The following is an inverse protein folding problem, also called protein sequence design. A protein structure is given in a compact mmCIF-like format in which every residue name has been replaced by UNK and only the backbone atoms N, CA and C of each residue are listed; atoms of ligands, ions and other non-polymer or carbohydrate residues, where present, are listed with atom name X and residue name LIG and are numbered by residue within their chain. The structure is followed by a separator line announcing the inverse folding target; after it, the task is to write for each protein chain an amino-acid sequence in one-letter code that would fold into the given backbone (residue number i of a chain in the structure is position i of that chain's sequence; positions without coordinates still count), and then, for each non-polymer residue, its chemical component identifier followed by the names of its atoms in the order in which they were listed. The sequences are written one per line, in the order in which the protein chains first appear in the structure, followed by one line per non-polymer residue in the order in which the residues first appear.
data_IF_082597610636
#
_entry.id   IF_082597610636
#
_cell.length_a   1.000
_cell.length_b   1.000
_cell.length_c   1.000
_cell.angle_alpha   90.00
_cell.angle_beta   90.00
_cell.angle_gamma   90.00
#
_symmetry.space_group_name_H-M   'P 1'
#
loop_
_entity.id
_entity.type
_entity.pdbx_description
1 polymer ?
#
# COMPACT_ATOMS: atom_id res chain seq x y z
N UNK A 1 -83.93 0.45 -20.54
CA UNK A 1 -83.20 -0.19 -19.28
C UNK A 1 -82.29 -1.13 -19.41
N UNK A 2 -82.07 -2.40 -19.48
CA UNK A 2 -81.60 -3.75 -19.67
C UNK A 2 -80.68 -3.27 -21.10
N UNK A 3 -80.69 -3.09 -22.02
CA UNK A 3 -79.92 -2.35 -23.51
C UNK A 3 -78.76 -2.11 -23.00
N UNK A 4 -78.96 -1.06 -22.00
CA UNK A 4 -78.30 0.39 -21.62
C UNK A 4 -76.86 0.02 -20.73
N UNK A 5 -77.84 -0.90 -19.61
CA UNK A 5 -76.87 -1.44 -18.31
C UNK A 5 -75.72 -2.13 -18.86
N UNK A 6 -76.01 -3.11 -20.09
CA UNK A 6 -75.16 -4.25 -20.57
C UNK A 6 -74.06 -3.49 -21.37
N UNK A 7 -74.34 -2.43 -22.29
CA UNK A 7 -73.32 -1.41 -22.83
C UNK A 7 -72.20 -0.96 -21.80
N UNK A 8 -72.63 -0.14 -20.91
CA UNK A 8 -71.83 0.03 -19.46
C UNK A 8 -71.53 -0.91 -18.77
N UNK A 9 -71.83 -1.55 -18.28
CA UNK A 9 -71.06 -2.97 -17.75
C UNK A 9 -69.68 -3.55 -18.68
N UNK A 10 -70.21 -3.78 -20.39
CA UNK A 10 -68.88 -3.96 -21.07
C UNK A 10 -67.98 -2.53 -21.19
N UNK A 11 -68.71 -1.40 -21.26
CA UNK A 11 -67.26 -0.52 -21.36
C UNK A 11 -66.51 -0.38 -20.38
N UNK A 12 -67.09 -0.81 -19.13
CA UNK A 12 -66.35 -1.03 -17.55
C UNK A 12 -65.24 -1.83 -17.47
N UNK A 13 -65.83 -3.06 -18.10
CA UNK A 13 -64.63 -4.39 -18.06
C UNK A 13 -63.48 -3.81 -18.91
N UNK A 14 -64.27 -2.95 -20.72
CA UNK A 14 -63.35 -3.10 -21.28
C UNK A 14 -61.76 -1.77 -20.91
N UNK A 15 -62.60 -1.05 -20.20
CA UNK A 15 -61.50 0.42 -19.25
C UNK A 15 -60.78 -0.65 -18.35
N UNK A 16 -61.33 -1.57 -17.25
CA UNK A 16 -60.60 -2.30 -16.75
C UNK A 16 -59.08 -3.02 -16.83
N UNK A 17 -59.62 -3.92 -18.65
CA UNK A 17 -58.63 -4.69 -18.84
C UNK A 17 -57.14 -3.67 -19.35
N UNK A 18 -58.04 -2.33 -19.92
CA UNK A 18 -56.40 -1.62 -20.54
C UNK A 18 -55.76 -1.04 -19.14
N UNK A 19 -56.30 -1.03 -17.84
CA UNK A 19 -55.77 -0.22 -16.64
C UNK A 19 -55.06 -0.91 -16.03
N UNK A 20 -55.72 -2.41 -16.33
CA UNK A 20 -54.81 -3.68 -15.94
C UNK A 20 -53.05 -3.97 -16.96
N UNK A 21 -53.54 -3.80 -18.41
CA UNK A 21 -52.82 -3.86 -19.36
C UNK A 21 -51.62 -2.77 -19.28
N UNK A 22 -51.16 -1.65 -19.06
CA UNK A 22 -50.73 -0.48 -18.51
C UNK A 22 -50.30 -0.77 -17.33
N UNK A 23 -50.91 -1.43 -15.98
CA UNK A 23 -50.00 -1.26 -14.85
C UNK A 23 -49.38 -2.48 -15.06
N UNK A 24 -49.27 -3.50 -15.82
CA UNK A 24 -48.42 -4.74 -16.21
C UNK A 24 -47.13 -4.24 -17.08
N UNK A 25 -47.55 -3.47 -18.06
CA UNK A 25 -46.34 -3.20 -18.73
C UNK A 25 -45.32 -1.85 -18.41
N UNK A 26 -46.10 -1.10 -17.61
CA UNK A 26 -45.18 -0.44 -16.46
C UNK A 26 -44.26 -0.87 -15.21
N UNK A 27 -45.25 -1.80 -14.33
CA UNK A 27 -44.20 -2.51 -13.76
C UNK A 27 -43.20 -3.26 -13.77
N UNK A 28 -43.31 -3.92 -15.10
CA UNK A 28 -42.05 -4.32 -15.95
C UNK A 28 -41.17 -3.86 -16.23
N UNK A 29 -41.32 -2.74 -17.13
CA UNK A 29 -40.36 -1.91 -17.46
C UNK A 29 -39.69 -0.84 -16.50
N UNK A 30 -40.32 -0.42 -15.53
CA UNK A 30 -39.76 -0.09 -14.25
C UNK A 30 -39.10 -0.91 -13.47
N UNK A 31 -39.14 -1.94 -13.36
CA UNK A 31 -38.44 -3.24 -12.55
C UNK A 31 -37.07 -3.58 -13.72
N UNK A 32 -37.66 -3.95 -15.13
CA UNK A 32 -36.10 -4.09 -15.97
C UNK A 32 -34.85 -3.12 -16.14
N UNK A 33 -35.82 -1.95 -15.78
CA UNK A 33 -34.59 -0.56 -15.97
C UNK A 33 -33.41 -0.71 -14.48
N UNK A 34 -34.71 -0.69 -13.59
CA UNK A 34 -33.93 -0.75 -12.31
C UNK A 34 -33.23 -2.09 -12.03
N UNK A 35 -33.44 -3.12 -12.64
CA UNK A 35 -32.44 -4.53 -11.97
C UNK A 35 -31.17 -4.17 -13.00
N UNK A 36 -31.51 -3.86 -15.01
CA UNK A 36 -30.61 -3.31 -15.63
C UNK A 36 -29.44 -2.65 -14.86
N UNK A 37 -29.74 -1.60 -13.98
CA UNK A 37 -28.99 -0.26 -13.58
C UNK A 37 -28.59 -0.66 -12.01
N UNK A 38 -28.76 -1.94 -11.45
CA UNK A 38 -28.12 -2.36 -10.75
C UNK A 38 -27.07 -3.57 -10.98
N UNK A 39 -27.42 -3.97 -12.04
CA UNK A 39 -26.57 -4.96 -12.86
C UNK A 39 -24.99 -4.16 -13.33
N UNK A 40 -26.09 -3.18 -14.20
CA UNK A 40 -24.36 -2.50 -14.37
C UNK A 40 -23.81 -1.53 -13.72
N UNK A 41 -24.17 -1.17 -12.44
CA UNK A 41 -23.68 -0.66 -10.97
C UNK A 41 -22.37 -1.84 -10.32
N UNK A 42 -22.86 -2.86 -10.28
CA UNK A 42 -22.31 -3.81 -9.76
C UNK A 42 -21.50 -4.41 -10.66
N UNK A 43 -21.21 -4.64 -11.91
CA UNK A 43 -20.35 -4.52 -12.96
C UNK A 43 -19.33 -3.85 -12.98
N UNK A 44 -19.40 -2.29 -13.24
CA UNK A 44 -18.52 -1.03 -12.99
C UNK A 44 -17.89 -1.15 -11.33
N UNK A 45 -18.50 -1.95 -10.18
CA UNK A 45 -17.61 -2.06 -9.44
C UNK A 45 -16.71 -2.95 -9.67
N UNK A 46 -17.26 -4.23 -10.30
CA UNK A 46 -16.21 -5.30 -10.49
C UNK A 46 -15.25 -4.94 -11.24
N UNK A 47 -15.12 -4.07 -11.93
CA UNK A 47 -14.40 -3.97 -13.08
C UNK A 47 -13.55 -3.08 -12.67
N UNK A 48 -14.26 -2.03 -11.41
CA UNK A 48 -13.35 -1.40 -10.80
C UNK A 48 -12.28 -1.45 -9.84
N UNK A 49 -13.05 -2.61 -9.25
CA UNK A 49 -12.10 -3.87 -8.25
C UNK A 49 -11.26 -4.81 -8.99
N UNK A 50 -11.17 -5.20 -10.19
CA UNK A 50 -10.50 -5.84 -10.81
C UNK A 50 -9.23 -5.00 -11.21
N UNK A 51 -9.03 -3.81 -11.94
CA UNK A 51 -8.66 -3.01 -12.09
C UNK A 51 -7.73 -2.43 -11.10
N UNK A 52 -8.35 -1.90 -9.78
CA UNK A 52 -7.60 -1.73 -8.30
C UNK A 52 -6.76 -3.03 -7.79
N UNK A 53 -7.15 -4.16 -8.48
CA UNK A 53 -5.93 -5.44 -7.50
C UNK A 53 -4.98 -6.01 -8.61
N UNK A 54 -5.17 -5.66 -9.46
CA UNK A 54 -4.06 -5.87 -10.77
C UNK A 54 -3.14 -4.74 -10.41
N UNK A 55 -3.38 -3.39 -9.86
CA UNK A 55 -2.49 -2.16 -9.55
C UNK A 55 -1.71 -2.59 -8.55
N UNK A 56 -2.28 -3.26 -7.33
CA UNK A 56 -1.94 -3.63 -6.11
C UNK A 56 -0.77 -4.72 -6.61
N UNK A 57 -1.18 -5.74 -7.00
CA UNK A 57 -0.29 -6.88 -7.54
C UNK A 57 0.84 -6.52 -8.11
N UNK A 58 1.03 -5.66 -9.11
CA UNK A 58 2.35 -4.93 -10.18
C UNK A 58 2.93 -4.48 -8.85
N UNK A 59 2.48 -3.50 -8.09
CA UNK A 59 3.05 -2.68 -7.13
C UNK A 59 3.85 -3.74 -6.14
N UNK A 60 2.88 -4.71 -5.82
CA UNK A 60 3.36 -5.77 -4.11
C UNK A 60 4.92 -6.31 -5.28
N UNK A 61 4.71 -6.85 -6.53
CA UNK A 61 5.81 -7.62 -7.26
C UNK A 61 7.20 -6.86 -7.57
N UNK A 62 7.41 -5.67 -7.85
CA UNK A 62 7.94 -4.70 -8.53
C UNK A 62 8.91 -4.03 -6.99
N UNK A 63 8.36 -4.31 -5.86
CA UNK A 63 8.40 -3.53 -4.43
C UNK A 63 9.44 -4.93 -3.57
N UNK A 64 8.81 -6.23 -4.07
CA UNK A 64 9.72 -7.24 -3.57
C UNK A 64 10.81 -7.58 -4.13
N UNK A 65 10.86 -7.29 -5.35
CA UNK A 65 12.07 -7.76 -5.94
C UNK A 65 13.20 -6.08 -6.20
N UNK A 66 12.80 -4.96 -5.60
CA UNK A 66 13.94 -3.84 -5.67
C UNK A 66 14.32 -4.20 -4.23
N UNK A 67 13.28 -4.33 -3.30
CA UNK A 67 14.00 -4.18 -1.55
C UNK A 67 14.90 -5.58 -1.16
N UNK A 68 15.07 -6.93 -2.53
CA UNK A 68 15.82 -7.83 -2.35
C UNK A 68 16.87 -7.45 -3.32
N UNK A 69 17.50 -6.89 -4.47
CA UNK A 69 18.68 -6.06 -5.05
C UNK A 69 19.06 -5.20 -3.97
N UNK A 70 18.59 -4.46 -3.13
CA UNK A 70 18.79 -3.27 -2.17
C UNK A 70 19.76 -4.53 -1.06
N UNK A 71 18.76 -5.44 -0.34
CA UNK A 71 19.35 -6.04 0.41
C UNK A 71 20.36 -6.94 -0.20
N UNK A 72 20.77 -7.43 -1.45
CA UNK A 72 21.81 -7.83 -1.76
C UNK A 72 22.88 -7.53 -2.05
N UNK A 73 22.91 -6.13 -2.33
CA UNK A 73 23.45 -5.12 -2.32
C UNK A 73 24.22 -4.52 -0.96
N UNK A 74 23.75 -4.58 -0.04
CA UNK A 74 24.32 -4.73 0.98
C UNK A 74 24.79 -5.69 1.57
N UNK A 75 24.40 -6.84 1.52
CA UNK A 75 25.09 -7.55 2.22
C UNK A 75 26.44 -7.59 1.51
N UNK A 76 26.29 -7.43 -0.18
CA UNK A 76 27.56 -7.69 -0.86
C UNK A 76 28.92 -6.79 -0.10
N UNK A 77 28.31 -5.37 0.24
CA UNK A 77 29.36 -4.33 0.73
C UNK A 77 29.60 -4.71 1.75
N UNK A 78 28.99 -5.11 2.57
CA UNK A 78 29.30 -5.67 4.24
C UNK A 78 30.17 -6.93 4.12
N UNK A 79 30.11 -7.95 3.23
CA UNK A 79 31.02 -8.54 3.13
C UNK A 79 32.50 -8.39 2.06
N UNK A 80 32.59 -7.25 1.87
CA UNK A 80 33.76 -6.53 1.18
C UNK A 80 34.48 -5.67 2.69
N UNK A 81 33.63 -5.53 3.60
CA UNK A 81 34.29 -4.76 4.76
C UNK A 81 35.54 -5.31 5.26
N UNK A 82 36.24 -6.89 5.25
CA UNK A 82 37.61 -7.32 5.80
C UNK A 82 38.17 -6.63 4.47
N UNK A 83 38.01 -6.41 3.16
CA UNK A 83 38.81 -6.30 2.18
C UNK A 83 39.35 -4.35 2.30
N UNK A 84 38.18 -3.65 2.74
CA UNK A 84 38.65 -2.65 3.09
C UNK A 84 38.96 -1.90 4.41
N UNK A 85 38.68 -3.02 5.33
CA UNK A 85 39.17 -2.69 6.62
C UNK A 85 39.79 -3.82 6.92
N UNK A 86 41.36 -3.49 6.66
CA UNK A 86 42.13 -4.87 6.47
C UNK A 86 42.43 -5.17 8.81
N UNK A 87 42.72 -6.23 9.21
CA UNK A 87 42.87 -6.26 10.04
C UNK A 87 43.98 -5.51 11.01
N UNK A 88 44.78 -4.87 10.21
CA UNK A 88 46.02 -3.98 10.86
C UNK A 88 45.21 -2.91 10.98
N UNK A 89 44.77 -2.35 10.11
CA UNK A 89 43.71 -0.97 10.11
C UNK A 89 42.91 -0.98 11.71
N UNK A 90 42.02 -2.34 11.64
CA UNK A 90 41.20 -2.26 13.20
C UNK A 90 41.66 -2.59 14.10
N UNK A 91 42.84 -3.38 14.38
CA UNK A 91 43.92 -3.50 15.52
C UNK A 91 44.03 -2.09 15.99
N UNK A 92 44.49 -0.88 14.80
CA UNK A 92 45.00 0.68 15.19
C UNK A 92 44.22 1.33 15.49
N UNK A 93 42.85 1.28 15.27
CA UNK A 93 42.29 2.07 15.34
C UNK A 93 40.86 1.73 16.33
N UNK A 94 40.98 2.26 17.71
CA UNK A 94 40.36 1.86 18.72
C UNK A 94 38.64 2.46 18.81
N UNK A 95 38.08 1.61 18.82
CA UNK A 95 36.28 2.50 19.06
C UNK A 95 36.43 2.44 20.71
N UNK A 96 36.10 4.05 20.70
CA UNK A 96 35.89 4.72 22.29
C UNK A 96 34.42 3.96 23.22
N UNK A 97 34.46 3.76 24.15
CA UNK A 97 33.08 3.75 24.98
C UNK A 97 32.14 4.90 24.61
N UNK A 98 32.71 6.27 24.21
CA UNK A 98 31.99 7.56 24.41
C UNK A 98 30.88 7.44 22.96
N UNK A 99 32.06 6.84 22.18
CA UNK A 99 31.00 6.75 20.61
C UNK A 99 30.37 5.61 20.80
N UNK A 100 30.18 4.62 21.45
CA UNK A 100 29.03 3.63 21.24
C UNK A 100 27.61 3.63 21.82
N UNK A 101 28.22 5.12 23.43
CA UNK A 101 27.04 5.64 23.74
C UNK A 101 26.58 6.40 23.21
N UNK A 102 26.87 7.71 22.27
CA UNK A 102 25.93 8.15 21.49
C UNK A 102 25.30 7.78 20.49
N UNK A 103 26.36 6.59 19.85
CA UNK A 103 25.85 5.75 18.84
C UNK A 103 24.30 4.74 19.03
N UNK A 104 24.21 4.22 20.32
CA UNK A 104 23.04 3.46 20.96
C UNK A 104 22.00 4.56 21.49
N UNK A 105 22.35 5.32 21.79
CA UNK A 105 21.24 6.96 22.38
C UNK A 105 20.93 6.79 20.87
N UNK A 106 21.57 7.33 20.20
CA UNK A 106 20.63 7.90 18.45
C UNK A 106 19.85 6.64 18.17
N UNK A 107 20.52 5.13 17.86
CA UNK A 107 20.08 4.43 17.73
C UNK A 107 18.46 4.21 18.43
N UNK A 108 18.63 3.99 19.48
CA UNK A 108 17.63 4.08 20.42
C UNK A 108 16.38 5.15 20.63
N UNK A 109 16.39 6.00 19.46
CA UNK A 109 15.90 7.31 19.76
C UNK A 109 15.52 8.19 21.21
N UNK A 110 16.89 7.92 22.21
CA UNK A 110 17.32 8.22 23.34
C UNK A 110 17.67 9.92 23.31
N UNK A 111 17.11 11.04 24.70
CA UNK A 111 18.21 11.76 24.56
C UNK A 111 19.47 12.00 24.42
N UNK A 112 20.46 13.10 24.26
CA UNK A 112 21.53 13.34 24.61
C UNK A 112 22.17 12.48 25.86
N UNK A 113 22.93 11.38 25.97
CA UNK A 113 23.66 10.96 27.07
C UNK A 113 24.42 12.13 27.97
N UNK A 114 24.37 11.92 29.12
CA UNK A 114 24.77 12.77 30.39
C UNK A 114 26.57 13.46 29.78
N UNK A 115 26.57 14.28 30.25
CA UNK A 115 28.32 14.65 29.78
C UNK A 115 29.42 13.50 29.75
N UNK A 116 30.16 13.74 28.80
CA UNK A 116 30.90 12.97 28.67
C UNK A 116 32.65 12.20 30.05
N UNK A 117 32.59 11.83 30.17
CA UNK A 117 33.68 11.73 31.50
C UNK A 117 34.72 10.27 31.16
N UNK A 118 35.53 9.99 31.74
CA UNK A 118 37.19 9.73 31.73
C UNK A 118 36.64 8.08 31.21
N UNK A 119 34.94 7.34 31.76
CA UNK A 119 34.97 5.99 31.20
C UNK A 119 34.83 5.89 29.60
N UNK A 120 34.56 7.30 29.41
CA UNK A 120 34.56 7.46 27.80
C UNK A 120 35.63 7.62 26.61
N UNK A 121 36.25 7.30 27.38
CA UNK A 121 38.05 7.44 26.66
C UNK A 121 38.42 5.76 26.63
N UNK A 122 37.85 4.99 27.37
CA UNK A 122 37.93 3.38 27.60
C UNK A 122 37.91 3.00 25.89
N UNK A 123 38.64 2.07 25.78
CA UNK A 123 38.09 0.96 24.49
C UNK A 123 36.51 0.49 24.96
N UNK A 124 35.98 0.59 23.74
CA UNK A 124 34.76 -0.36 24.30
C UNK A 124 34.60 -1.97 23.66
N UNK A 125 35.95 -2.24 23.12
CA UNK A 125 36.20 -3.82 22.86
C UNK A 125 35.53 -3.80 21.34
N UNK A 126 34.67 -2.57 20.40
CA UNK A 126 34.05 -2.88 19.58
C UNK A 126 35.03 -2.61 18.14
N UNK A 127 35.37 -3.78 17.26
CA UNK A 127 35.86 -3.30 16.40
C UNK A 127 35.70 -2.25 15.66
N UNK A 128 36.95 -1.69 14.45
CA UNK A 128 36.40 -0.61 13.60
C UNK A 128 35.76 -1.38 12.38
N UNK A 129 35.99 -2.21 12.17
CA UNK A 129 35.31 -3.26 10.83
C UNK A 129 33.86 -3.36 11.08
N UNK A 130 33.42 -3.84 12.65
CA UNK A 130 32.28 -4.04 12.54
C UNK A 130 31.28 -3.06 12.81
N UNK A 131 31.95 -1.55 12.97
CA UNK A 131 31.37 -0.58 13.05
C UNK A 131 30.57 0.06 11.50
N UNK A 132 31.92 -0.25 10.44
CA UNK A 132 31.51 -0.12 8.90
C UNK A 132 30.64 -0.71 8.60
N UNK A 133 30.29 -2.60 8.84
CA UNK A 133 29.74 -3.36 8.85
C UNK A 133 28.30 -2.93 9.12
N UNK A 134 28.04 -2.45 10.63
CA UNK A 134 26.96 -1.45 11.16
C UNK A 134 26.70 -0.17 10.45
N UNK A 135 27.04 0.43 9.65
CA UNK A 135 27.24 1.59 8.90
C UNK A 135 26.27 0.97 7.78
N UNK A 136 27.00 0.25 6.74
CA UNK A 136 26.42 -0.11 5.57
C UNK A 136 24.69 -0.95 5.62
N UNK A 137 24.83 -1.79 7.17
CA UNK A 137 23.44 -2.22 7.61
C UNK A 137 22.28 -1.24 7.93
N UNK A 138 22.88 -0.16 8.31
CA UNK A 138 21.48 1.01 8.25
C UNK A 138 21.30 2.03 7.22
N UNK A 139 22.73 1.57 5.74
CA UNK A 139 22.63 2.51 4.99
C UNK A 139 21.60 1.74 3.96
N UNK A 140 21.91 0.60 4.06
CA UNK A 140 20.78 -0.70 3.43
C UNK A 140 19.08 -0.68 4.35
N UNK A 141 18.92 -0.39 5.28
CA UNK A 141 17.86 -0.68 6.01
C UNK A 141 17.31 1.19 5.30
N UNK A 142 17.70 2.00 5.17
CA UNK A 142 17.57 3.10 5.09
C UNK A 142 17.37 3.09 3.36
N UNK A 143 17.96 2.52 2.77
CA UNK A 143 17.56 2.44 1.25
C UNK A 143 15.97 1.68 1.35
N UNK A 144 15.91 0.66 1.82
CA UNK A 144 15.08 -0.38 1.54
C UNK A 144 13.59 0.32 2.05
N UNK A 145 13.43 1.31 3.33
CA UNK A 145 12.69 2.12 3.74
C UNK A 145 12.00 2.88 2.69
N UNK A 146 13.25 3.80 2.17
CA UNK A 146 12.98 4.92 0.94
C UNK A 146 12.18 4.48 0.05
N UNK A 147 12.51 3.17 -0.79
CA UNK A 147 12.12 2.33 -1.56
C UNK A 147 10.46 1.92 -1.18
N UNK A 148 10.30 1.62 -0.14
CA UNK A 148 8.79 1.16 0.42
C UNK A 148 7.84 2.63 0.39
N UNK A 149 8.74 3.20 0.87
CA UNK A 149 7.50 4.61 0.73
C UNK A 149 7.42 5.79 -0.39
N UNK A 150 8.24 5.18 -1.51
CA UNK A 150 8.22 5.81 -3.06
C UNK A 150 7.06 4.61 -3.69
N UNK A 151 7.26 3.71 -3.27
CA UNK A 151 6.41 2.69 -3.78
C UNK A 151 4.78 2.93 -3.65
N UNK A 152 4.43 3.16 -2.17
CA UNK A 152 3.23 3.29 -1.53
C UNK A 152 3.03 4.96 -2.16
N UNK A 153 3.97 5.71 -2.02
CA UNK A 153 3.26 7.31 -2.85
C UNK A 153 2.80 6.41 -4.18
N UNK A 154 3.74 5.85 -4.99
CA UNK A 154 3.31 5.74 -6.29
C UNK A 154 1.96 4.68 -6.56
N UNK A 155 1.56 3.66 -5.55
CA UNK A 155 0.35 3.19 -5.40
C UNK A 155 -0.73 3.96 -5.32
N UNK A 156 -0.47 4.84 -3.84
CA UNK A 156 -1.85 5.97 -3.29
C UNK A 156 -2.12 6.57 -5.05
N UNK A 157 -0.79 7.12 -5.80
CA UNK A 157 -1.54 8.10 -6.85
C UNK A 157 -2.01 7.50 -7.98
N UNK A 158 -1.84 6.13 -8.20
CA UNK A 158 -2.30 5.27 -8.98
C UNK A 158 -4.00 4.94 -8.81
N UNK A 159 -4.29 4.79 -7.65
CA UNK A 159 -5.77 4.93 -6.41
C UNK A 159 -6.15 6.03 -6.80
N UNK A 160 -6.17 6.94 -6.79
CA UNK A 160 -6.36 8.45 -6.90
C UNK A 160 -6.64 8.61 -8.24
N UNK A 161 -5.92 8.34 -9.17
CA UNK A 161 -6.12 8.60 -10.84
C UNK A 161 -6.85 7.81 -11.36
N UNK A 162 -7.33 6.35 -10.67
CA UNK A 162 -8.46 5.17 -11.02
C UNK A 162 -9.66 5.95 -10.45
N UNK A 163 -10.08 6.26 -9.25
CA UNK A 163 -11.09 7.19 -8.50
C UNK A 163 -11.02 8.22 -9.11
N UNK A 164 -10.78 9.31 -9.56
CA UNK A 164 -10.65 10.03 -10.13
C UNK A 164 -11.16 10.38 -11.62
N UNK A 165 -11.05 9.20 -12.77
CA UNK A 165 -11.30 9.10 -13.59
C UNK A 165 -12.39 8.08 -13.82
N UNK A 166 -13.35 8.15 -13.13
CA UNK A 166 -14.32 7.85 -12.95
C UNK A 166 -15.72 8.04 -13.10
N UNK A 167 -15.36 9.48 -12.79
CA UNK A 167 -16.67 10.34 -12.69
C UNK A 167 -16.47 11.53 -13.90
#
# INVERSE_FOLDING_TARGET
MKQVLIRWTGLALVAALFFALGYYERGVSEDGKASAATAKQLREAFDQGQALGTVRDQVVTVYVDRDRVIEGKTKTIIQKVPVYVSEAADRACTVNAGFVRVHDASAAGLPAPDPAGAADEAGSGIALSAVAETVAGNYGACEQNANQLTQLQALLKQYQDKQGGSQ
#
